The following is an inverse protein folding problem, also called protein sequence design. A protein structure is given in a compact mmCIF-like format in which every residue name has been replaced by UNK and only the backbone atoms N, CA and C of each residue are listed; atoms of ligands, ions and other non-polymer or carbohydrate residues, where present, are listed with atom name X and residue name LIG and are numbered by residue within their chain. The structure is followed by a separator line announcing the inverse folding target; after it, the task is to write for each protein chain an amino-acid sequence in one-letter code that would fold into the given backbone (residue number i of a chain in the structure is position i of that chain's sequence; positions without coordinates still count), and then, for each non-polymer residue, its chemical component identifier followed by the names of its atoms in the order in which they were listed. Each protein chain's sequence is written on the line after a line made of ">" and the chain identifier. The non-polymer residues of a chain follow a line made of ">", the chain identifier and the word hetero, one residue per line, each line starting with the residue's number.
data_IF_905322758593
#
_entry.id   IF_905322758593
#
_cell.length_a   1.000
_cell.length_b   1.000
_cell.length_c   1.000
_cell.angle_alpha   90.00
_cell.angle_beta   90.00
_cell.angle_gamma   90.00
#
_symmetry.space_group_name_H-M   'P 1'
#
loop_
_entity.id
_entity.type
_entity.pdbx_description
1 polymer ?
#
# COMPACT_ATOMS: atom_id res chain seq x y z
N UNK A 1 -4.27 -17.48 -8.64
CA UNK A 1 -4.87 -16.87 -9.14
C UNK A 1 -3.91 -16.06 -9.99
N UNK A 2 -4.27 -16.39 -11.28
CA UNK A 2 -3.82 -15.77 -12.25
C UNK A 2 -4.29 -14.17 -12.71
N UNK A 3 -4.45 -13.05 -12.11
CA UNK A 3 -5.50 -11.74 -12.28
C UNK A 3 -4.61 -11.28 -13.67
N UNK A 4 -5.12 -10.81 -14.82
CA UNK A 4 -4.27 -9.64 -15.64
C UNK A 4 -3.84 -8.62 -15.01
N UNK A 5 -2.50 -8.27 -14.97
CA UNK A 5 -1.86 -7.16 -14.61
C UNK A 5 -1.86 -5.97 -16.07
N UNK A 6 -2.34 -4.92 -15.62
CA UNK A 6 -2.33 -3.99 -16.19
C UNK A 6 -1.17 -2.98 -16.03
N UNK A 7 -0.09 -2.72 -16.29
CA UNK A 7 1.36 -1.98 -16.33
C UNK A 7 0.73 -0.67 -16.54
N UNK A 8 1.56 0.33 -15.01
CA UNK A 8 1.66 1.96 -15.81
C UNK A 8 2.81 2.17 -15.54
N UNK A 9 3.26 3.84 -16.50
CA UNK A 9 4.48 3.45 -16.40
C UNK A 9 4.93 4.97 -15.54
N UNK A 10 6.02 5.49 -14.80
CA UNK A 10 6.48 6.39 -14.20
C UNK A 10 7.32 7.15 -15.15
N UNK A 11 7.09 8.33 -15.08
CA UNK A 11 8.15 9.22 -15.52
C UNK A 11 9.55 9.81 -15.23
N UNK A 12 10.24 9.20 -15.54
CA UNK A 12 11.78 9.29 -15.42
C UNK A 12 12.37 10.56 -15.65
N UNK A 13 11.76 11.61 -16.42
CA UNK A 13 12.43 12.71 -17.03
C UNK A 13 11.84 13.41 -15.74
N UNK A 14 10.53 13.50 -14.59
CA UNK A 14 10.13 14.18 -13.71
C UNK A 14 10.46 13.15 -12.35
N UNK A 15 11.40 12.47 -12.51
CA UNK A 15 12.00 11.81 -11.02
C UNK A 15 11.29 11.05 -10.47
N UNK A 16 10.99 10.12 -11.73
CA UNK A 16 9.78 8.89 -11.54
C UNK A 16 8.57 9.08 -11.14
N UNK A 17 8.01 10.39 -11.14
CA UNK A 17 6.26 10.77 -10.96
C UNK A 17 5.74 9.75 -11.74
N UNK A 18 4.29 9.74 -10.49
CA UNK A 18 3.38 9.02 -11.45
C UNK A 18 1.96 10.37 -11.54
N UNK A 19 1.82 9.78 -13.03
CA UNK A 19 0.86 10.81 -13.37
C UNK A 19 -0.79 10.29 -13.49
N UNK A 20 -1.23 11.00 -13.44
CA UNK A 20 -2.83 10.19 -13.06
C UNK A 20 -3.43 10.24 -14.47
N UNK A 21 -3.01 11.54 -15.33
CA UNK A 21 -3.49 11.52 -16.54
C UNK A 21 -3.70 9.89 -17.45
N UNK A 22 -2.22 9.64 -17.29
CA UNK A 22 -1.65 8.34 -17.91
C UNK A 22 -2.68 7.11 -17.39
N UNK A 23 -2.74 7.17 -15.96
CA UNK A 23 -3.63 6.17 -15.56
C UNK A 23 -4.58 6.34 -15.92
N UNK A 24 -5.56 7.52 -16.34
CA UNK A 24 -6.82 7.23 -16.92
C UNK A 24 -7.23 7.16 -18.07
N UNK A 25 -6.05 7.06 -19.12
CA UNK A 25 -5.93 6.07 -20.36
C UNK A 25 -5.39 4.83 -20.00
N UNK A 26 -4.81 4.22 -19.56
CA UNK A 26 -4.76 2.83 -19.32
C UNK A 26 -5.70 2.03 -18.45
N UNK A 27 -6.52 2.64 -17.59
CA UNK A 27 -7.85 2.17 -17.17
C UNK A 27 -8.83 2.13 -18.44
N UNK A 28 -8.82 3.20 -19.14
CA UNK A 28 -9.98 3.41 -20.38
C UNK A 28 -9.94 2.46 -21.48
N UNK A 29 -8.13 2.23 -21.62
CA UNK A 29 -7.80 1.31 -22.65
C UNK A 29 -8.06 -0.44 -22.12
N UNK A 30 -7.74 -0.41 -20.67
CA UNK A 30 -7.65 -1.87 -20.42
C UNK A 30 -9.36 -2.28 -20.45
N UNK A 31 -10.55 -1.15 -19.90
CA UNK A 31 -12.09 -1.64 -19.99
C UNK A 31 -12.20 -1.83 -21.57
N UNK A 32 -12.05 -0.60 -22.77
CA UNK A 32 -12.17 -1.30 -24.23
C UNK A 32 -12.16 -2.63 -24.18
N UNK A 33 -10.47 -3.01 -23.54
CA UNK A 33 -10.06 -4.67 -24.03
C UNK A 33 -11.12 -5.72 -23.28
N UNK A 34 -11.94 -5.79 -22.16
CA UNK A 34 -12.92 -6.34 -21.62
C UNK A 34 -12.48 -6.51 -20.27
N UNK A 35 -10.76 -5.96 -19.91
CA UNK A 35 -10.23 -5.92 -18.62
C UNK A 35 -11.25 -5.59 -17.76
N UNK A 36 -11.68 -6.20 -16.42
CA UNK A 36 -12.40 -4.98 -15.27
C UNK A 36 -11.12 -5.23 -14.21
N UNK A 37 -10.33 -3.60 -14.51
CA UNK A 37 -9.48 -3.31 -13.15
C UNK A 37 -9.96 -3.22 -11.90
N UNK A 38 -9.31 -3.71 -11.09
CA UNK A 38 -9.98 -3.68 -9.38
C UNK A 38 -9.45 -2.93 -8.35
N UNK A 39 -8.00 -3.05 -8.72
CA UNK A 39 -7.21 -2.22 -7.74
C UNK A 39 -5.91 -1.71 -8.58
N UNK A 40 -5.54 -0.33 -7.47
CA UNK A 40 -4.45 0.17 -8.03
C UNK A 40 -3.42 -0.03 -7.02
N UNK A 41 -1.90 -0.34 -7.39
CA UNK A 41 -0.73 -1.01 -6.36
C UNK A 41 0.05 0.27 -6.72
N UNK A 42 0.00 0.65 -5.50
CA UNK A 42 1.07 2.00 -5.25
C UNK A 42 2.20 1.98 -4.56
N UNK A 43 3.83 1.74 -4.67
CA UNK A 43 4.67 1.68 -4.06
C UNK A 43 5.68 3.19 -3.83
N UNK A 44 5.38 3.29 -2.44
CA UNK A 44 5.88 4.66 -2.00
C UNK A 44 6.90 4.60 -0.69
N UNK A 45 8.04 4.76 -0.31
CA UNK A 45 8.66 4.90 -1.37
C UNK A 45 9.12 3.78 -2.56
N UNK A 46 9.84 3.94 -3.48
CA UNK A 46 9.39 3.74 -4.98
C UNK A 46 10.54 2.51 -4.56
N UNK A 47 10.48 1.28 -4.78
CA UNK A 47 11.39 0.02 -5.31
C UNK A 47 11.08 -0.16 -7.00
N UNK A 48 12.52 -0.44 -7.94
CA UNK A 48 13.44 0.03 -7.55
C UNK A 48 14.25 1.69 -7.64
N UNK A 49 13.24 2.34 -7.92
CA UNK A 49 12.77 3.60 -8.30
C UNK A 49 13.57 4.51 -6.95
N UNK A 50 13.28 4.70 -5.71
CA UNK A 50 13.73 5.50 -4.79
C UNK A 50 12.81 6.24 -5.05
N UNK A 51 11.88 6.53 -5.72
CA UNK A 51 10.78 8.37 -5.48
C UNK A 51 10.57 8.44 -4.87
N UNK A 52 9.76 9.22 -4.02
CA UNK A 52 9.07 9.61 -2.87
C UNK A 52 7.52 10.27 -3.44
N UNK A 53 6.31 10.41 -3.24
CA UNK A 53 5.39 11.00 -4.18
C UNK A 53 4.89 12.09 -2.91
N UNK A 54 5.37 12.98 -3.78
CA UNK A 54 4.78 14.21 -3.20
C UNK A 54 3.28 14.22 -3.12
N UNK A 55 3.13 14.98 -1.40
CA UNK A 55 1.70 15.12 -0.68
C UNK A 55 0.29 15.57 -2.07
N UNK A 56 0.62 16.72 -2.53
CA UNK A 56 -0.55 16.79 -3.85
C UNK A 56 -0.84 15.45 -4.60
N UNK A 57 0.64 14.34 -5.69
CA UNK A 57 0.74 13.85 -5.93
C UNK A 57 -0.26 12.39 -5.06
N UNK A 58 -0.41 11.82 -4.78
CA UNK A 58 -0.87 11.02 -3.33
C UNK A 58 -2.16 11.49 -3.11
N UNK A 59 -2.93 12.53 -2.71
CA UNK A 59 -3.96 13.32 -2.98
C UNK A 59 -4.92 13.04 -4.50
N UNK A 60 -4.02 13.16 -5.35
CA UNK A 60 -5.00 13.30 -6.90
C UNK A 60 -4.97 11.65 -7.17
N UNK A 61 -4.11 10.73 -6.37
CA UNK A 61 -4.28 9.55 -6.93
C UNK A 61 -5.47 9.14 -6.01
N UNK A 62 -5.78 9.43 -5.10
CA UNK A 62 -6.86 8.70 -3.62
C UNK A 62 -8.17 9.41 -4.34
N UNK A 63 -8.01 10.33 -5.15
CA UNK A 63 -9.17 11.14 -5.96
C UNK A 63 -9.86 10.34 -6.85
N UNK A 64 -8.58 9.80 -8.08
CA UNK A 64 -8.78 9.31 -8.76
C UNK A 64 -9.40 7.92 -8.53
N UNK A 65 -8.71 7.15 -7.64
CA UNK A 65 -8.98 5.37 -7.12
C UNK A 65 -10.64 5.76 -6.49
N UNK A 66 -10.97 7.00 -5.89
CA UNK A 66 -12.28 7.05 -5.42
C UNK A 66 -13.06 7.60 -6.66
N UNK A 67 -13.17 7.92 -7.73
CA UNK A 67 -14.14 8.50 -9.02
C UNK A 67 -13.77 6.93 -9.78
N UNK A 68 -13.22 6.34 -9.57
CA UNK A 68 -12.92 5.02 -10.47
C UNK A 68 -13.02 3.73 -10.12
N UNK A 69 -13.60 3.85 -8.71
CA UNK A 69 -14.01 2.95 -7.87
C UNK A 69 -12.98 2.16 -7.74
N UNK A 70 -11.73 2.35 -7.75
CA UNK A 70 -10.69 1.11 -7.32
C UNK A 70 -10.23 1.09 -6.46
N UNK A 71 -9.81 0.23 -5.84
CA UNK A 71 -9.01 -0.36 -4.01
C UNK A 71 -7.43 -0.42 -4.26
N UNK A 72 -7.64 1.10 -3.86
CA UNK A 72 -6.33 1.28 -3.55
C UNK A 72 -5.39 1.12 -2.43
N UNK A 73 -4.29 0.78 -2.25
CA UNK A 73 -3.74 -0.18 -1.26
C UNK A 73 -2.48 1.38 -0.55
N UNK A 74 -3.15 1.77 0.40
CA UNK A 74 -2.62 3.39 0.56
C UNK A 74 -3.83 4.36 1.34
N UNK A 75 -3.70 5.16 2.78
CA UNK A 75 -4.73 5.86 3.57
C UNK A 75 -6.31 6.56 3.42
N UNK A 76 -6.74 6.43 4.17
CA UNK A 76 -7.98 7.38 4.59
C UNK A 76 -9.70 7.32 3.82
N UNK A 77 -9.99 6.55 4.58
CA UNK A 77 -12.04 6.71 5.28
C UNK A 77 -12.45 6.52 4.30
N UNK A 78 -12.91 6.88 3.38
CA UNK A 78 -13.87 6.85 1.84
C UNK A 78 -13.40 5.99 1.13
N UNK A 79 -12.36 5.73 0.78
CA UNK A 79 -11.85 4.82 -0.37
C UNK A 79 -11.42 3.18 0.38
N UNK A 80 -11.91 2.07 -0.78
CA UNK A 80 -11.04 0.86 -0.32
C UNK A 80 -10.09 0.66 0.11
N UNK A 81 -9.39 0.02 1.11
CA UNK A 81 -7.93 0.58 1.43
C UNK A 81 -7.03 -0.54 2.42
N UNK A 82 -6.12 -1.05 1.50
CA UNK A 82 -4.98 -1.98 2.38
C UNK A 82 -3.66 -1.24 2.02
N UNK A 83 -3.19 -0.81 3.57
CA UNK A 83 -2.11 -0.52 3.69
C UNK A 83 -0.94 -1.18 4.18
N UNK A 84 0.55 -2.00 4.02
CA UNK A 84 1.10 -2.55 4.16
C UNK A 84 2.73 -2.26 4.66
N UNK A 85 3.41 -2.48 5.84
CA UNK A 85 4.28 -1.88 6.50
C UNK A 85 5.51 -3.07 7.00
N UNK A 86 6.40 -2.95 6.74
CA UNK A 86 7.55 -4.32 7.07
C UNK A 86 8.56 -3.51 7.99
N UNK A 87 9.16 -4.97 9.18
CA UNK A 87 10.49 -4.73 9.61
C UNK A 87 11.30 -5.46 8.75
N UNK A 88 11.62 -5.01 7.47
CA UNK A 88 12.54 -5.83 6.96
C UNK A 88 13.37 -4.76 6.13
N UNK A 89 12.93 -3.59 5.99
CA UNK A 89 13.40 -2.57 5.22
C UNK A 89 13.32 -1.46 5.99
N UNK A 90 13.93 -0.29 5.62
CA UNK A 90 14.81 1.24 6.67
C UNK A 90 15.85 0.63 7.41
N UNK A 91 16.08 1.67 8.54
CA UNK A 91 16.98 1.95 9.54
C UNK A 91 17.29 0.16 10.26
N UNK A 92 16.00 -0.33 10.63
CA UNK A 92 16.08 -1.71 11.53
C UNK A 92 16.77 -2.83 10.46
N UNK A 93 16.39 -3.05 9.59
CA UNK A 93 16.90 -4.01 7.98
C UNK A 93 16.48 -5.91 8.74
N UNK A 94 15.66 -5.87 9.47
CA UNK A 94 15.09 -7.41 10.20
C UNK A 94 14.72 -7.99 9.21
N UNK A 95 14.88 -8.16 8.04
CA UNK A 95 14.84 -8.87 7.13
C UNK A 95 14.31 -10.20 7.30
N UNK A 96 15.00 -10.88 8.06
CA UNK A 96 15.60 -12.40 8.88
C UNK A 96 14.09 -12.66 9.65
N UNK A 97 13.58 -11.36 9.84
CA UNK A 97 12.06 -11.87 10.82
C UNK A 97 11.19 -11.57 10.74
N UNK A 98 10.90 -11.27 9.55
CA UNK A 98 9.67 -11.38 8.62
C UNK A 98 8.83 -10.93 9.50
N UNK A 99 9.12 -10.16 10.08
CA UNK A 99 7.80 -8.98 10.18
C UNK A 99 7.26 -7.96 9.62
N UNK A 100 6.01 -7.76 9.86
CA UNK A 100 5.10 -6.84 9.11
C UNK A 100 3.65 -6.98 9.85
N UNK A 101 2.90 -5.43 9.08
CA UNK A 101 1.47 -5.65 9.49
C UNK A 101 0.85 -5.13 8.30
N UNK A 102 -0.57 -5.29 8.08
CA UNK A 102 -1.61 -4.86 7.29
C UNK A 102 -2.43 -3.91 7.75
N UNK A 103 -2.66 -2.88 7.26
CA UNK A 103 -4.05 -2.32 7.68
C UNK A 103 -4.79 -2.21 6.92
N UNK A 104 -6.30 -2.28 7.38
CA UNK A 104 -7.50 -2.47 6.19
C UNK A 104 -8.24 -1.57 6.27
N UNK A 105 -9.08 -0.30 5.40
CA UNK A 105 -9.83 0.52 5.61
C UNK A 105 -10.80 0.67 4.53
N UNK A 106 -12.17 1.07 4.91
CA UNK A 106 -13.08 1.13 4.05
C UNK A 106 -13.77 -0.09 3.35
N UNK A 107 -13.41 -1.19 3.46
CA UNK A 107 -14.16 -2.43 3.72
C UNK A 107 -15.28 -2.54 4.61
N UNK A 108 -16.54 -3.47 4.01
CA UNK A 108 -17.75 -3.94 4.69
C UNK A 108 -16.90 -5.12 5.57
N UNK A 109 -17.89 -4.84 6.86
CA UNK A 109 -17.43 -6.72 7.46
C UNK A 109 -17.47 -8.12 7.23
N UNK A 110 -18.32 -8.21 5.89
CA UNK A 110 -18.22 -9.63 5.20
C UNK A 110 -17.12 -9.40 4.24
N UNK A 111 -16.38 -8.60 3.69
CA UNK A 111 -14.91 -8.76 3.22
C UNK A 111 -14.14 -8.48 4.02
N UNK A 112 -13.97 -8.06 5.55
CA UNK A 112 -12.73 -8.45 6.68
C UNK A 112 -12.97 -9.65 6.89
N UNK A 113 -14.19 -9.62 7.47
CA UNK A 113 -13.83 -11.33 7.99
C UNK A 113 -13.49 -12.41 6.57
N UNK A 114 -14.08 -12.64 5.45
CA UNK A 114 -13.49 -12.99 4.65
C UNK A 114 -11.63 -12.74 4.96
N UNK A 115 -10.83 -11.88 4.69
CA UNK A 115 -9.99 -11.67 5.15
C UNK A 115 -9.01 -12.60 6.45
N UNK A 116 -10.03 -12.12 7.29
CA UNK A 116 -9.93 -12.85 8.93
C UNK A 116 -9.44 -14.08 8.43
N UNK A 117 -10.83 -15.08 7.91
CA UNK A 117 -10.56 -16.10 7.35
C UNK A 117 -8.84 -16.42 6.58
N UNK A 118 -9.07 -15.80 5.62
CA UNK A 118 -7.80 -16.50 5.18
C UNK A 118 -6.57 -16.01 5.95
N UNK A 119 -6.45 -14.96 7.03
CA UNK A 119 -5.38 -15.06 7.52
C UNK A 119 -5.73 -15.84 8.67
N UNK A 120 -6.27 -16.75 8.94
CA UNK A 120 -6.05 -17.78 10.46
C UNK A 120 -6.26 -19.03 9.79
N UNK A 121 -6.10 -19.48 8.61
CA UNK A 121 -5.80 -20.54 7.79
C UNK A 121 -3.81 -21.17 8.60
N UNK A 122 -3.45 -20.25 8.60
CA UNK A 122 -2.47 -20.85 8.99
C UNK A 122 -1.78 -20.37 10.59
N UNK A 123 -2.79 -20.00 11.64
CA UNK A 123 -2.68 -19.94 12.68
C UNK A 123 -2.78 -18.16 12.94
N UNK A 124 -1.34 -18.07 13.26
CA UNK A 124 -1.14 -16.71 13.02
C UNK A 124 0.80 -16.62 12.28
N UNK A 125 1.05 -15.23 12.61
CA UNK A 125 2.05 -14.81 12.02
C UNK A 125 3.42 -15.25 13.09
N UNK A 126 4.59 -15.37 13.29
CA UNK A 126 5.43 -15.84 14.49
C UNK A 126 5.62 -14.86 14.83
N UNK A 127 5.93 -14.47 16.13
CA UNK A 127 5.62 -13.73 17.56
C UNK A 127 7.12 -12.85 17.38
N UNK A 128 7.85 -13.59 17.25
CA UNK A 128 8.81 -12.41 17.11
C UNK A 128 8.29 -11.21 16.29
N UNK A 129 8.13 -11.58 15.42
CA UNK A 129 8.11 -10.35 13.94
C UNK A 129 6.90 -9.70 14.54
N UNK A 130 5.72 -10.07 15.11
CA UNK A 130 4.99 -9.04 15.67
C UNK A 130 5.10 -8.07 16.76
N UNK A 131 6.40 -9.04 18.15
CA UNK A 131 6.87 -8.19 18.84
C UNK A 131 7.60 -7.55 18.37
N UNK A 132 8.40 -7.35 17.29
CA UNK A 132 9.25 -6.84 16.57
C UNK A 132 8.42 -5.21 15.66
N UNK A 133 7.47 -6.25 15.19
CA UNK A 133 6.91 -4.93 14.40
C UNK A 133 6.12 -3.73 15.39
N UNK A 134 5.90 -4.26 16.63
CA UNK A 134 5.86 -3.22 17.48
C UNK A 134 6.18 -2.25 17.80
N UNK A 135 7.83 -2.89 18.44
CA UNK A 135 8.84 -2.22 18.85
C UNK A 135 9.44 -0.99 17.90
N UNK A 136 8.77 -1.16 16.07
CA UNK A 136 9.57 -0.41 15.40
C UNK A 136 8.37 0.34 14.70
N UNK A 137 7.27 0.31 15.69
CA UNK A 137 5.64 1.26 15.58
C UNK A 137 6.07 2.18 16.81
N UNK A 138 6.60 1.72 17.78
CA UNK A 138 6.86 2.53 18.78
C UNK A 138 8.12 3.08 19.27
N UNK A 139 8.85 3.02 18.55
CA UNK A 139 10.42 3.37 18.89
C UNK A 139 10.47 4.36 20.29
N UNK A 140 11.33 3.88 21.34
CA UNK A 140 11.75 5.21 22.55
C UNK A 140 11.98 6.43 22.52
N UNK A 141 11.08 7.25 23.28
CA UNK A 141 10.46 8.42 23.45
C UNK A 141 11.49 8.58 23.91
N UNK A 142 12.48 10.32 23.57
CA UNK A 142 13.38 10.76 23.91
C UNK A 142 12.83 11.66 25.27
N UNK A 143 13.50 11.37 26.46
CA UNK A 143 12.90 11.87 27.77
C UNK A 143 13.65 13.08 27.79
N UNK A 144 13.42 14.26 27.49
CA UNK A 144 13.72 15.37 27.66
C UNK A 144 13.44 16.12 29.10
N UNK A 145 15.17 15.34 29.70
CA UNK A 145 15.54 16.53 30.83
C UNK A 145 15.36 17.60 30.28
N UNK A 146 14.03 18.68 31.20
CA UNK A 146 14.23 20.24 31.19
C UNK A 146 15.83 20.41 32.80
N UNK A 147 16.56 20.75 31.97
CA UNK A 147 17.43 21.30 32.99
C UNK A 147 17.24 22.59 32.29
#
# INVERSE_FOLDING_TARGET
>A
MAAPKVPYYLDEATGWGLEVSELKKLLQEAKSNGITVRALVVINPGNPTGQVLAEENQKAIVEFCKEEGLVLLADEKDIHLVSFQSVSKGYYGECGKRGGYMEVTGFGADVRERIYKLASVNLCSNITGQILASLVMSPPKVISFAI
#
